data_IF_420493791243
#
_entry.id   IF_420493791243
#
_cell.length_a   1.000
_cell.length_b   1.000
_cell.length_c   1.000
_cell.angle_alpha   90.00
_cell.angle_beta   90.00
_cell.angle_gamma   90.00
#
_symmetry.space_group_name_H-M   'P 1'
#
loop_
_entity.id
_entity.type
_entity.pdbx_description
1 polymer ?
#
# COMPACT_ATOMS: atom_id res chain seq x y z
N UNK A 1 19.43 39.16 -23.97
CA UNK A 1 18.48 38.15 -23.45
C UNK A 1 19.03 37.02 -23.30
N UNK A 2 17.84 36.56 -22.30
CA UNK A 2 18.20 35.69 -21.06
C UNK A 2 18.06 34.50 -21.52
N UNK A 3 18.19 33.23 -21.92
CA UNK A 3 17.84 32.00 -22.62
C UNK A 3 18.99 31.13 -21.89
N UNK A 4 18.40 29.99 -20.82
CA UNK A 4 19.55 29.59 -19.72
C UNK A 4 18.93 29.17 -18.71
N UNK A 5 17.01 29.58 -18.23
CA UNK A 5 16.90 28.98 -16.83
C UNK A 5 15.91 27.77 -17.12
N UNK A 6 15.06 27.54 -18.39
CA UNK A 6 13.99 26.62 -18.46
C UNK A 6 14.46 25.25 -18.60
N UNK A 7 15.42 24.72 -19.12
CA UNK A 7 16.17 23.21 -19.26
C UNK A 7 16.72 22.88 -17.88
N UNK A 8 16.59 23.38 -17.25
CA UNK A 8 17.06 22.99 -15.45
C UNK A 8 16.24 22.35 -14.13
N UNK A 9 14.73 23.19 -14.77
CA UNK A 9 13.76 22.76 -13.61
C UNK A 9 12.59 21.39 -13.90
N UNK A 10 13.01 21.39 -15.50
CA UNK A 10 12.39 20.03 -16.15
C UNK A 10 13.32 18.96 -15.79
N UNK A 11 14.33 19.29 -15.78
CA UNK A 11 15.28 18.03 -15.51
C UNK A 11 15.70 17.65 -14.27
N UNK A 12 15.27 18.60 -12.99
CA UNK A 12 15.11 18.16 -11.61
C UNK A 12 13.58 17.92 -11.13
N UNK A 13 12.59 18.25 -11.87
CA UNK A 13 11.58 17.58 -11.32
C UNK A 13 11.71 15.90 -12.31
N UNK A 14 11.80 15.52 -13.04
CA UNK A 14 11.73 14.41 -13.83
C UNK A 14 12.99 13.19 -12.63
N UNK A 15 14.16 14.05 -12.30
CA UNK A 15 15.12 13.26 -11.49
C UNK A 15 14.70 12.91 -10.08
N UNK A 16 13.24 13.94 -9.54
CA UNK A 16 12.42 13.63 -8.16
C UNK A 16 11.65 13.14 -8.63
N UNK A 17 10.94 12.79 -9.49
CA UNK A 17 9.83 11.81 -9.98
C UNK A 17 10.54 10.44 -9.87
N UNK A 18 11.80 10.08 -10.73
CA UNK A 18 12.49 9.15 -10.36
C UNK A 18 12.44 8.37 -9.22
N UNK A 19 13.42 9.25 -8.78
CA UNK A 19 13.83 9.17 -7.14
C UNK A 19 12.33 8.29 -6.31
N UNK A 20 10.95 8.92 -6.43
CA UNK A 20 10.48 8.75 -5.51
C UNK A 20 9.63 7.42 -6.06
N UNK A 21 9.67 7.00 -7.54
CA UNK A 21 9.50 5.90 -8.02
C UNK A 21 10.29 4.68 -7.84
N UNK A 22 11.42 5.06 -7.70
CA UNK A 22 12.66 3.96 -7.19
C UNK A 22 12.67 3.51 -5.40
N UNK A 23 12.00 4.38 -4.73
CA UNK A 23 11.61 4.67 -3.29
C UNK A 23 10.43 3.43 -3.14
N UNK A 24 9.43 3.55 -4.14
CA UNK A 24 8.12 3.03 -4.05
C UNK A 24 8.89 1.48 -4.29
N UNK A 25 9.65 1.13 -5.43
CA UNK A 25 10.27 -0.58 -5.68
C UNK A 25 10.70 -1.03 -4.50
N UNK A 26 11.70 0.00 -3.53
CA UNK A 26 12.18 -0.42 -2.57
C UNK A 26 11.45 -0.87 -1.44
N UNK A 27 10.54 -0.01 -1.14
CA UNK A 27 9.34 -0.41 -0.48
C UNK A 27 8.13 -1.61 -0.59
N UNK A 28 8.09 -1.92 -2.03
CA UNK A 28 7.92 -2.86 -2.08
C UNK A 28 8.70 -4.53 -1.83
N UNK A 29 9.61 -4.70 -2.04
CA UNK A 29 10.82 -5.16 -2.11
C UNK A 29 10.99 -5.72 -0.34
N UNK A 30 10.67 -4.74 0.09
CA UNK A 30 10.68 -4.73 1.85
C UNK A 30 9.77 -5.01 2.46
N UNK A 31 8.98 -4.95 1.41
CA UNK A 31 7.13 -5.86 2.01
C UNK A 31 7.48 -7.40 1.61
N UNK A 32 8.17 -7.48 0.93
CA UNK A 32 8.13 -9.13 0.65
C UNK A 32 9.49 -9.76 1.24
N UNK A 33 10.48 -9.05 1.80
CA UNK A 33 11.48 -9.63 2.16
C UNK A 33 11.59 -9.16 3.86
N UNK A 34 11.41 -8.61 4.60
CA UNK A 34 11.18 -8.18 5.69
C UNK A 34 10.89 -9.42 6.75
N UNK A 35 11.97 -9.41 8.06
CA UNK A 35 11.35 -10.89 8.40
C UNK A 35 9.80 -10.41 9.78
N UNK A 36 9.72 -11.72 10.16
CA UNK A 36 8.65 -11.82 10.53
C UNK A 36 8.42 -10.90 11.78
N UNK A 37 9.85 -10.68 12.48
CA UNK A 37 9.48 -9.99 13.47
C UNK A 37 9.52 -8.46 13.80
N UNK A 38 10.15 -8.28 12.02
CA UNK A 38 9.74 -6.23 11.80
C UNK A 38 8.52 -6.57 10.94
N UNK A 39 7.40 -7.37 10.83
CA UNK A 39 6.37 -7.21 9.74
C UNK A 39 5.52 -6.19 10.25
N UNK A 40 4.67 -6.38 12.09
CA UNK A 40 4.14 -5.45 12.55
C UNK A 40 4.52 -4.08 12.82
N UNK A 41 5.69 -3.98 12.75
CA UNK A 41 5.78 -2.07 13.46
C UNK A 41 5.64 -1.79 11.57
N UNK A 42 6.92 -2.69 10.85
CA UNK A 42 6.60 -1.91 9.36
C UNK A 42 5.20 -1.64 8.31
N UNK A 43 4.34 -2.76 8.88
CA UNK A 43 2.76 -2.17 8.60
C UNK A 43 2.66 -0.91 9.40
N UNK A 44 2.45 -0.92 10.32
CA UNK A 44 2.31 0.21 11.61
C UNK A 44 3.08 1.73 10.99
N UNK A 45 3.98 1.43 10.38
CA UNK A 45 4.58 2.43 10.04
C UNK A 45 4.50 3.18 9.23
N UNK A 46 4.61 2.26 7.96
CA UNK A 46 4.66 2.34 6.74
C UNK A 46 3.15 2.98 6.05
N UNK A 47 2.27 2.34 6.27
CA UNK A 47 0.69 2.59 5.59
C UNK A 47 0.83 3.29 5.91
N UNK A 48 0.70 4.41 7.15
CA UNK A 48 -0.24 5.89 7.19
C UNK A 48 0.72 6.61 6.71
N UNK A 49 2.29 6.07 6.23
CA UNK A 49 3.31 7.32 5.63
C UNK A 49 2.29 7.56 4.43
N UNK A 50 2.23 6.09 3.52
CA UNK A 50 1.92 6.16 2.25
C UNK A 50 0.49 6.65 1.92
N UNK A 51 -0.37 5.74 2.21
CA UNK A 51 -1.60 6.61 2.81
C UNK A 51 -1.54 8.25 2.88
N UNK A 52 -1.14 8.72 3.74
CA UNK A 52 -0.49 10.30 3.79
C UNK A 52 0.22 11.39 2.08
N UNK A 53 0.81 10.28 1.99
CA UNK A 53 1.44 10.36 0.24
C UNK A 53 0.56 10.34 -0.59
N UNK A 54 -0.44 8.97 -0.50
CA UNK A 54 -1.23 9.14 -1.74
C UNK A 54 -2.25 10.14 -1.62
N UNK A 55 -2.59 10.88 -0.63
CA UNK A 55 -3.72 11.90 -0.21
C UNK A 55 -2.96 13.24 -0.77
N UNK A 56 -1.35 13.65 -0.58
CA UNK A 56 -0.91 14.72 -0.73
C UNK A 56 -0.59 15.24 -2.36
N UNK A 57 -0.40 14.08 -2.74
CA UNK A 57 0.07 14.16 -4.37
C UNK A 57 -0.88 14.12 -5.24
N UNK A 58 -0.51 15.18 -6.28
CA UNK A 58 -1.88 15.01 -7.56
C UNK A 58 -1.13 14.39 -8.39
N UNK A 59 0.40 13.73 -8.30
CA UNK A 59 1.14 13.14 -9.89
C UNK A 59 0.14 11.87 -10.00
N UNK A 60 -0.20 11.24 -11.10
CA UNK A 60 -1.00 10.14 -11.51
C UNK A 60 0.16 8.64 -11.16
N UNK A 61 1.16 9.04 -11.48
CA UNK A 61 2.73 8.07 -11.45
C UNK A 61 2.45 8.04 -10.54
N UNK A 62 3.00 8.36 -9.02
CA UNK A 62 3.20 8.42 -7.60
C UNK A 62 1.62 8.29 -6.97
N UNK A 63 0.33 8.21 -7.35
CA UNK A 63 -0.62 7.93 -6.65
C UNK A 63 -1.00 6.48 -6.96
N UNK A 64 -0.39 6.28 -8.44
CA UNK A 64 -0.27 4.56 -8.92
C UNK A 64 0.67 3.87 -7.92
N UNK A 65 1.98 4.34 -7.61
CA UNK A 65 3.08 4.17 -7.20
C UNK A 65 2.84 3.58 -5.39
N UNK A 66 1.75 4.38 -4.88
CA UNK A 66 1.50 4.34 -3.18
C UNK A 66 0.85 3.17 -3.37
N UNK A 67 -0.35 3.05 -4.71
CA UNK A 67 -1.51 1.74 -4.35
C UNK A 67 -0.58 0.56 -4.89
N UNK A 68 0.41 0.49 -5.35
CA UNK A 68 0.92 -0.49 -5.29
C UNK A 68 1.74 -0.86 -4.03
N UNK A 69 2.77 0.18 -2.94
CA UNK A 69 3.13 -0.03 -1.96
C UNK A 69 1.85 -0.94 -1.20
N UNK A 70 1.01 0.05 -1.26
CA UNK A 70 -0.52 -0.52 -0.36
C UNK A 70 -0.95 -1.98 -0.53
N UNK A 71 -0.88 -2.19 -1.66
CA UNK A 71 -1.09 -3.94 -2.50
C UNK A 71 -0.14 -4.61 -1.85
N UNK A 72 1.39 -4.22 -2.14
CA UNK A 72 2.25 -5.29 -1.22
C UNK A 72 2.27 -5.85 -0.21
N UNK A 73 1.48 -4.22 0.68
CA UNK A 73 1.85 -4.45 2.14
C UNK A 73 0.29 -5.36 2.89
N UNK A 74 -0.85 -5.16 1.67
CA UNK A 74 -1.87 -6.12 2.14
C UNK A 74 -1.88 -7.52 1.45
N UNK A 75 -0.79 -7.91 0.60
CA UNK A 75 -0.56 -9.30 -0.06
C UNK A 75 0.43 -10.10 0.82
N UNK A 76 1.34 -9.75 1.30
CA UNK A 76 2.52 -9.78 1.84
C UNK A 76 2.65 -9.82 3.38
N UNK A 77 1.93 -9.19 3.74
CA UNK A 77 1.79 -8.54 5.20
C UNK A 77 0.39 -9.05 5.54
N UNK A 78 -0.26 -9.46 5.19
CA UNK A 78 -2.04 -9.46 5.20
C UNK A 78 -2.51 -9.79 7.10
N UNK A 79 -1.76 -10.69 7.85
CA UNK A 79 -1.64 -11.02 9.41
C UNK A 79 -1.52 -9.85 9.89
N UNK A 80 -1.04 -9.05 9.57
CA UNK A 80 -0.47 -7.51 10.15
C UNK A 80 -1.30 -6.59 10.10
N UNK A 81 -2.25 -6.21 8.78
CA UNK A 81 -3.05 -5.40 8.19
C UNK A 81 -4.25 -4.70 9.11
N UNK A 82 -4.15 -6.00 10.09
CA UNK A 82 -6.15 -5.72 10.01
C UNK A 82 -5.86 -4.02 11.02
N UNK A 83 -5.17 -3.42 11.95
CA UNK A 83 -5.39 -2.17 12.69
C UNK A 83 -5.68 -1.18 11.57
N UNK A 84 -5.00 -1.12 9.92
CA UNK A 84 -5.14 -0.60 8.98
C UNK A 84 -5.70 -0.49 7.80
N UNK A 85 -6.59 -1.48 7.75
CA UNK A 85 -7.51 -2.44 7.10
C UNK A 85 -8.16 -1.44 6.32
N UNK A 86 -8.99 -0.46 7.12
CA UNK A 86 -9.97 0.97 6.71
C UNK A 86 -9.52 1.79 6.23
N UNK A 87 -7.70 2.19 6.34
CA UNK A 87 -7.27 2.76 5.14
C UNK A 87 -7.02 2.27 4.16
N UNK A 88 -6.35 1.26 3.89
CA UNK A 88 -6.72 0.65 2.49
C UNK A 88 -7.73 0.46 1.67
N UNK A 89 -9.06 0.02 2.18
CA UNK A 89 -10.27 0.03 1.69
C UNK A 89 -10.60 1.29 1.53
N UNK A 90 -10.10 2.62 2.08
CA UNK A 90 -10.45 3.54 1.81
C UNK A 90 -9.70 4.21 0.56
N UNK A 91 -8.69 3.84 0.28
CA UNK A 91 -7.60 4.42 -0.80
C UNK A 91 -8.43 3.79 -1.75
N UNK A 92 -8.64 2.29 -1.55
CA UNK A 92 -9.05 1.69 -3.14
C UNK A 92 -10.51 2.24 -3.31
N UNK A 93 -11.34 2.60 -2.54
CA UNK A 93 -12.63 3.59 -3.23
C UNK A 93 -12.10 4.61 -3.97
N UNK A 94 -11.25 5.63 -3.18
CA UNK A 94 -10.84 6.69 -3.28
C UNK A 94 -10.16 6.57 -5.28
N UNK A 95 -9.30 5.70 -5.35
CA UNK A 95 -9.00 5.01 -6.71
C UNK A 95 -9.84 4.63 -7.78
N UNK A 96 -10.98 3.61 -7.18
CA UNK A 96 -12.40 3.38 -8.08
C UNK A 96 -13.10 4.90 -8.48
N UNK A 97 -13.74 5.29 -7.72
CA UNK A 97 -14.20 6.62 -7.90
C UNK A 97 -13.84 8.01 -8.40
N UNK A 98 -12.68 8.04 -8.32
CA UNK A 98 -11.84 9.51 -8.88
C UNK A 98 -10.61 9.44 -9.70
N UNK A 99 -9.85 7.99 -9.65
CA UNK A 99 -8.47 7.77 -10.07
C UNK A 99 -8.54 7.32 -11.78
N UNK A 100 -7.17 7.70 -11.85
CA UNK A 100 -7.07 7.45 -13.56
C UNK A 100 -7.21 5.89 -13.74
N UNK A 101 -7.11 5.64 -14.93
CA UNK A 101 -7.30 4.21 -15.54
C UNK A 101 -5.98 3.05 -14.43
N UNK A 102 -4.89 3.97 -14.67
CA UNK A 102 -4.07 3.29 -13.82
C UNK A 102 -4.35 3.02 -11.98
N UNK A 103 -4.67 3.93 -11.15
CA UNK A 103 -5.30 3.91 -9.85
C UNK A 103 -6.46 3.05 -9.73
N UNK A 104 -7.49 3.34 -11.09
CA UNK A 104 -8.60 2.20 -11.06
C UNK A 104 -8.60 0.76 -10.90
N UNK A 105 -7.15 0.29 -12.48
CA UNK A 105 -5.97 -0.61 -11.77
C UNK A 105 -5.94 -0.82 -10.66
N UNK A 106 -5.06 -0.40 -10.29
CA UNK A 106 -4.57 -0.61 -8.65
C UNK A 106 -5.50 -0.63 -7.16
N UNK A 107 -6.75 -0.19 -7.83
CA UNK A 107 -7.41 -0.38 -6.46
C UNK A 107 -8.39 -1.17 -6.81
N UNK A 108 -8.57 -1.99 -7.94
CA UNK A 108 -9.14 -3.13 -7.89
C UNK A 108 -8.65 -4.20 -7.95
N UNK A 109 -7.16 -4.46 -7.87
CA UNK A 109 -6.60 -5.18 -7.15
C UNK A 109 -6.75 -5.50 -6.11
N UNK A 110 -6.32 -3.92 -5.58
CA UNK A 110 -6.25 -3.89 -4.03
C UNK A 110 -7.49 -4.31 -3.09
N UNK A 111 -9.08 -3.87 -3.73
CA UNK A 111 -9.83 -4.44 -3.23
C UNK A 111 -9.66 -5.86 -3.48
N UNK A 112 -8.99 -6.81 -4.42
CA UNK A 112 -9.61 -8.16 -4.68
C UNK A 112 -8.66 -8.54 -3.69
N UNK A 113 -7.54 -8.53 -3.15
CA UNK A 113 -6.44 -8.87 -2.10
C UNK A 113 -7.12 -8.72 -0.80
N UNK A 114 -7.76 -7.50 -0.58
CA UNK A 114 -8.45 -7.11 1.11
C UNK A 114 -9.76 -8.45 1.42
N UNK A 115 -10.48 -8.83 0.04
CA UNK A 115 -11.39 -9.46 -0.10
C UNK A 115 -10.67 -11.14 0.26
N UNK A 116 -9.76 -11.16 0.12
CA UNK A 116 -8.48 -12.46 -0.49
C UNK A 116 -8.34 -12.78 1.45
N UNK A 117 -8.20 -10.95 2.10
CA UNK A 117 -7.80 -11.09 3.18
C UNK A 117 -8.04 -12.44 4.66
N UNK A 118 -7.42 -11.94 5.58
CA UNK A 118 -7.86 -13.04 6.93
C UNK A 118 -9.79 -12.34 6.73
N UNK A 119 -10.44 -13.41 7.42
CA UNK A 119 -11.64 -13.53 8.04
C UNK A 119 -11.84 -12.34 9.33
N UNK A 120 -10.90 -12.21 9.98
CA UNK A 120 -11.47 -10.87 10.51
C UNK A 120 -10.90 -9.42 10.00
N UNK A 121 -10.08 -9.28 9.05
CA UNK A 121 -10.04 -7.82 7.98
C UNK A 121 -11.03 -8.03 7.70
N UNK A 122 -11.64 -8.95 6.77
CA UNK A 122 -13.29 -8.52 5.82
C UNK A 122 -14.54 -8.16 6.60
N UNK A 123 -14.04 -8.87 7.45
CA UNK A 123 -15.38 -8.31 8.90
C UNK A 123 -15.25 -6.94 8.86
N UNK A 124 -13.64 -6.83 9.18
CA UNK A 124 -13.59 -5.51 9.78
C UNK A 124 -14.14 -4.08 8.60
N UNK A 125 -13.68 -4.35 7.61
CA UNK A 125 -13.67 -3.49 6.27
C UNK A 125 -15.25 -3.86 5.49
N UNK A 126 -15.98 -4.90 5.45
CA UNK A 126 -16.98 -5.44 5.32
C UNK A 126 -18.01 -4.46 4.46
N UNK A 127 -18.43 -3.20 5.15
CA UNK A 127 -19.09 -1.81 4.61
C UNK A 127 -18.19 -0.96 3.70
N UNK A 128 -17.12 -1.35 3.37
CA UNK A 128 -16.04 -0.19 2.30
C UNK A 128 -16.18 -1.63 1.53
N UNK A 129 -16.18 -2.28 1.46
CA UNK A 129 -16.24 -4.04 0.46
C UNK A 129 -17.35 -3.73 -0.53
N UNK A 130 -18.65 -3.74 0.13
CA UNK A 130 -19.93 -3.65 -0.18
C UNK A 130 -19.88 -1.75 -0.91
N UNK A 131 -19.26 -0.97 -0.57
CA UNK A 131 -19.18 0.39 -1.58
C UNK A 131 -18.33 -0.14 -2.63
N UNK A 132 -17.10 -0.81 -2.61
CA UNK A 132 -16.35 -0.99 -3.43
C UNK A 132 -16.89 -2.20 -4.60
N UNK A 133 -17.79 -2.75 -4.28
CA UNK A 133 -18.58 -3.74 -5.07
C UNK A 133 -19.48 -2.19 -6.00
N UNK A 134 -20.72 -1.75 -5.18
CA UNK A 134 -21.08 -0.79 -6.02
C UNK A 134 -20.25 0.01 -6.94
N UNK A 135 -18.73 0.41 -7.03
CA UNK A 135 -18.23 0.69 -7.67
C UNK A 135 -17.52 0.68 -8.85
N UNK A 136 -17.49 -0.73 -8.56
CA UNK A 136 -16.85 -1.95 -9.72
C UNK A 136 -18.02 -2.39 -10.70
N UNK A 137 -19.80 -2.42 -10.16
CA UNK A 137 -20.88 -2.37 -11.15
C UNK A 137 -20.76 -0.91 -11.88
N UNK A 138 -20.59 0.17 -11.10
CA UNK A 138 -20.43 1.59 -11.84
C UNK A 138 -19.93 1.67 -13.18
N UNK A 139 -18.15 1.08 -12.46
CA UNK A 139 -17.53 0.98 -13.22
C UNK A 139 -17.85 0.49 -14.72
N UNK A 140 -18.21 -0.77 -14.36
CA UNK A 140 -18.83 -1.76 -15.88
C UNK A 140 -19.92 -0.91 -16.71
N UNK A 141 -20.62 -0.15 -15.62
CA UNK A 141 -21.41 0.02 -16.90
C UNK A 141 -21.27 1.19 -17.76
N UNK A 142 -20.32 2.29 -17.13
CA UNK A 142 -19.55 3.34 -17.62
C UNK A 142 -19.13 3.06 -19.25
N UNK A 143 -19.27 3.94 -20.23
CA UNK A 143 -19.14 4.30 -21.59
C UNK A 143 -18.01 4.19 -22.01
N UNK A 144 -17.00 4.93 -21.27
CA UNK A 144 -15.94 5.28 -21.38
C UNK A 144 -15.05 3.99 -20.90
N UNK A 145 -15.41 3.09 -21.12
CA UNK A 145 -14.63 1.61 -20.61
C UNK A 145 -14.54 0.83 -21.46
N UNK A 146 -14.79 1.06 -22.66
CA UNK A 146 -14.65 -0.15 -23.90
C UNK A 146 -13.27 0.01 -24.03
N UNK A 147 -12.20 1.20 -23.40
CA UNK A 147 -10.94 1.34 -23.91
C UNK A 147 -10.18 0.26 -23.08
N UNK A 148 -10.43 -0.77 -22.05
CA UNK A 148 -9.16 -1.01 -21.43
C UNK A 148 -9.73 -2.55 -20.29
N UNK A 149 -9.43 -3.50 -21.89
CA UNK A 149 -10.17 -4.83 -21.95
C UNK A 149 -9.48 -5.69 -20.29
N UNK A 150 -8.49 -5.44 -19.80
CA UNK A 150 -7.89 -6.43 -18.52
C UNK A 150 -8.58 -5.63 -17.06
N UNK A 151 -9.28 -4.47 -17.04
CA UNK A 151 -9.96 -3.44 -16.04
C UNK A 151 -11.37 -4.53 -15.81
N UNK A 152 -11.81 -4.33 -16.86
CA UNK A 152 -13.02 -4.87 -17.43
C UNK A 152 -13.50 -6.55 -16.91
N UNK A 153 -12.41 -7.36 -17.21
CA UNK A 153 -11.98 -8.50 -17.15
C UNK A 153 -11.88 -8.65 -15.42
N UNK A 154 -11.06 -8.03 -14.60
CA UNK A 154 -11.09 -8.09 -13.56
C UNK A 154 -12.28 -7.72 -12.46
N UNK A 155 -12.69 -6.79 -12.93
CA UNK A 155 -13.69 -6.29 -12.02
C UNK A 155 -15.28 -7.29 -12.15
N UNK A 156 -15.28 -8.08 -13.52
CA UNK A 156 -16.55 -9.02 -13.32
C UNK A 156 -15.59 -10.29 -12.92
N UNK A 157 -14.39 -10.46 -12.95
CA UNK A 157 -13.99 -11.21 -11.96
C UNK A 157 -14.22 -11.56 -10.55
N UNK A 158 -14.29 -10.17 -10.35
CA UNK A 158 -14.67 -9.84 -8.62
C UNK A 158 -16.16 -10.15 -8.28
N UNK A 159 -17.17 -9.54 -9.39
CA UNK A 159 -18.64 -9.27 -8.85
C UNK A 159 -19.36 -10.33 -9.30
N UNK A 160 -18.82 -11.62 -10.48
CA UNK A 160 -19.41 -12.75 -10.65
C UNK A 160 -18.44 -13.67 -9.40
N UNK A 161 -18.73 -13.67 -8.28
CA UNK A 161 -18.16 -14.32 -7.70
C UNK A 161 -18.72 -14.70 -6.00
N UNK A 162 -20.60 -14.44 -6.20
CA UNK A 162 -21.33 -14.57 -5.21
C UNK A 162 -22.17 -15.94 -5.44
N UNK A 163 -21.29 -16.91 -5.79
CA UNK A 163 -22.30 -18.21 -5.40
C UNK A 163 -21.11 -19.23 -5.38
N UNK A 164 -21.23 -19.71 -4.37
CA UNK A 164 -21.03 -20.89 -3.26
C UNK A 164 -20.01 -20.98 -2.18
N UNK A 165 -20.01 -22.05 -1.66
CA UNK A 165 -19.50 -21.56 -0.04
C UNK A 165 -18.41 -22.46 -0.25
N UNK A 166 -17.96 -23.70 -0.53
CA UNK A 166 -16.67 -24.64 -0.82
C UNK A 166 -15.56 -24.17 -1.94
N UNK A 167 -15.75 -22.82 -2.86
CA UNK A 167 -15.30 -22.81 -3.52
C UNK A 167 -14.63 -21.75 -3.95
N UNK A 168 -14.23 -20.60 -3.03
CA UNK A 168 -13.47 -19.65 -3.01
C UNK A 168 -11.92 -19.80 -3.03
N UNK A 169 -11.77 -20.75 -1.61
CA UNK A 169 -10.32 -21.37 -1.43
C UNK A 169 -9.33 -21.62 -2.66
N UNK A 170 -9.87 -22.39 -3.15
CA UNK A 170 -9.06 -22.58 -4.59
C UNK A 170 -8.92 -22.16 -5.95
N UNK A 171 -9.89 -20.79 -6.14
CA UNK A 171 -10.09 -19.99 -7.08
C UNK A 171 -9.84 -18.49 -6.91
N UNK A 172 -9.99 -18.50 -5.62
CA UNK A 172 -8.89 -17.07 -5.34
C UNK A 172 -7.54 -17.29 -5.32
N UNK A 173 -7.24 -18.94 -5.30
CA UNK A 173 -5.65 -18.70 -6.33
C UNK A 173 -5.36 -18.48 -7.44
N UNK A 174 -6.42 -18.97 -8.38
CA UNK A 174 -6.48 -18.85 -9.54
C UNK A 174 -6.44 -16.94 -10.18
N UNK A 175 -6.80 -16.14 -9.12
CA UNK A 175 -6.98 -14.93 -9.67
C UNK A 175 -5.83 -14.02 -9.10
N UNK A 176 -5.25 -14.47 -8.16
CA UNK A 176 -3.88 -14.35 -7.92
C UNK A 176 -2.63 -14.87 -8.89
N UNK A 177 -2.87 -15.87 -9.34
CA UNK A 177 -1.96 -16.70 -10.22
C UNK A 177 -2.37 -15.55 -11.57
N UNK A 178 -3.72 -15.36 -11.67
CA UNK A 178 -3.96 -14.17 -13.06
C UNK A 178 -3.08 -12.80 -13.13
N UNK A 179 -3.36 -12.35 -11.48
CA UNK A 179 -2.55 -10.87 -11.29
C UNK A 179 -1.16 -11.15 -11.05
N UNK A 180 -0.78 -12.36 -10.48
CA UNK A 180 0.77 -12.44 -10.65
C UNK A 180 1.82 -12.45 -12.03
N UNK A 181 1.03 -13.12 -13.08
CA UNK A 181 0.84 -13.18 -14.19
C UNK A 181 0.60 -11.86 -15.96
N UNK A 182 -0.46 -11.31 -15.18
CA UNK A 182 -0.86 -9.75 -15.50
C UNK A 182 0.13 -8.73 -15.49
N UNK A 183 0.82 -9.23 -14.28
CA UNK A 183 2.10 -8.37 -13.82
C UNK A 183 3.30 -8.92 -14.91
N UNK A 184 3.22 -8.47 -16.12
CA UNK A 184 4.08 -8.17 -16.59
C UNK A 184 4.95 -7.73 -16.09
N UNK A 185 6.86 -8.41 -15.63
CA UNK A 185 7.54 -7.38 -14.55
C UNK A 185 7.57 -5.79 -14.70
N UNK A 186 6.69 -4.95 -13.37
CA UNK A 186 6.65 -3.95 -13.29
C UNK A 186 8.43 -3.39 -12.79
N UNK A 187 8.92 -4.05 -13.12
CA UNK A 187 10.18 -4.06 -13.27
C UNK A 187 10.02 -2.64 -14.61
N UNK A 188 9.34 -1.70 -14.20
CA UNK A 188 9.75 -0.72 -14.57
C UNK A 188 11.19 -0.33 -15.13
N UNK A 189 11.91 -0.21 -16.08
CA UNK A 189 13.08 0.41 -16.17
C UNK A 189 13.85 1.35 -15.13
N UNK A 190 14.56 0.78 -14.38
CA UNK A 190 15.52 1.41 -13.63
C UNK A 190 16.37 2.15 -14.21
N UNK A 191 16.59 3.78 -14.06
CA UNK A 191 17.88 3.75 -14.68
C UNK A 191 18.88 4.04 -13.65
N UNK A 192 20.05 3.63 -13.86
CA UNK A 192 21.27 3.42 -12.97
C UNK A 192 21.37 4.64 -11.85
N UNK A 193 20.75 4.55 -10.51
CA UNK A 193 20.74 5.74 -9.71
C UNK A 193 22.25 6.39 -10.02
N UNK A 194 22.60 7.05 -10.16
CA UNK A 194 23.54 8.30 -10.07
C UNK A 194 23.93 8.81 -8.67
N UNK A 195 23.52 8.60 -7.65
CA UNK A 195 23.72 9.25 -6.17
C UNK A 195 22.66 7.80 -5.37
N UNK A 196 23.23 6.46 -5.18
CA UNK A 196 23.03 6.19 -3.93
C UNK A 196 23.18 6.52 -2.51
N UNK A 197 23.77 8.03 -2.15
CA UNK A 197 23.53 8.14 -1.09
C UNK A 197 22.40 9.06 -0.48
N UNK A 198 21.82 9.59 -1.35
CA UNK A 198 20.13 9.86 -1.04
C UNK A 198 19.52 8.77 -0.52
N UNK A 199 19.91 7.81 -1.71
CA UNK A 199 18.65 6.53 -1.09
C UNK A 199 18.88 6.03 -0.03
N UNK A 200 20.74 6.04 0.67
CA UNK A 200 21.21 5.38 1.94
C UNK A 200 20.84 6.36 2.82
N UNK A 201 20.69 7.71 2.85
CA UNK A 201 20.44 8.62 4.13
C UNK A 201 18.64 8.90 4.09
N UNK A 202 17.52 8.68 3.09
CA UNK A 202 16.20 8.48 3.07
C UNK A 202 15.95 6.82 3.88
N UNK A 203 16.59 6.06 3.10
CA UNK A 203 16.43 4.62 4.20
C UNK A 203 16.99 4.94 5.77
N UNK A 204 18.02 5.24 6.03
CA UNK A 204 18.45 5.96 7.15
C UNK A 204 17.88 6.44 7.68
N UNK A 205 17.14 7.53 7.22
CA UNK A 205 16.27 8.34 7.95
C UNK A 205 15.10 7.90 8.66
N UNK A 206 14.18 7.29 7.85
CA UNK A 206 12.96 6.28 7.75
C UNK A 206 13.49 5.04 9.36
N UNK A 207 14.78 4.30 8.82
CA UNK A 207 15.14 3.34 9.59
C UNK A 207 15.48 4.01 11.09
N UNK A 208 16.61 5.52 10.73
CA UNK A 208 16.84 6.02 12.21
C UNK A 208 15.56 6.64 13.24
N UNK A 209 13.99 6.98 12.61
CA UNK A 209 12.98 7.27 12.78
C UNK A 209 12.36 5.79 13.39
N UNK A 210 12.74 4.74 12.78
CA UNK A 210 11.92 3.50 13.55
C UNK A 210 12.79 3.31 14.67
N UNK A 211 13.94 3.11 14.95
CA UNK A 211 14.53 2.38 15.70
C UNK A 211 14.68 3.47 17.00
N UNK A 212 14.34 4.92 16.67
CA UNK A 212 14.24 6.06 17.94
C UNK A 212 13.13 6.03 18.30
N UNK A 213 11.96 5.76 17.46
CA UNK A 213 10.51 6.02 17.65
C UNK A 213 10.19 4.11 18.82
N UNK A 214 11.11 3.13 18.60
CA UNK A 214 11.02 2.13 19.42
C UNK A 214 12.09 1.79 20.44
N UNK A 215 13.00 2.34 20.55
CA UNK A 215 13.40 3.02 21.95
C UNK A 215 13.10 3.82 22.63
N UNK A 216 12.13 5.00 22.47
CA UNK A 216 11.50 6.25 23.24
C UNK A 216 10.35 5.19 23.66
N UNK A 217 9.40 4.24 22.92
CA UNK A 217 8.47 3.10 23.37
C UNK A 217 9.05 2.40 24.73
N UNK A 218 9.96 1.75 24.35
CA UNK A 218 10.42 1.27 25.43
C UNK A 218 10.78 1.57 26.70
N UNK A 219 11.59 2.67 26.13
CA UNK A 219 12.18 3.74 27.72
C UNK A 219 11.11 3.90 28.31
N UNK A 220 9.79 4.31 27.60
CA UNK A 220 8.19 4.83 28.23
C UNK A 220 7.78 3.74 28.88
N UNK A 221 7.87 2.30 28.69
CA UNK A 221 6.85 1.24 28.98
C UNK A 221 7.84 1.19 29.96
N UNK A 222 9.86 0.85 30.34
CA UNK A 222 10.26 0.56 31.10
C UNK A 222 10.46 1.26 32.76
N UNK A 223 9.95 2.40 32.24
CA UNK A 223 9.77 3.82 33.28
C UNK A 223 8.27 3.71 33.67
N UNK A 224 7.45 3.20 32.99
CA UNK A 224 5.47 3.00 33.62
C UNK A 224 5.56 1.69 34.45
N UNK A 225 6.31 1.18 34.10
CA UNK A 225 6.35 -0.50 34.50
C UNK A 225 7.48 -0.44 36.10
N UNK A 226 8.70 0.19 35.95
CA UNK A 226 9.10 0.65 37.17
C UNK A 226 8.25 1.53 38.30
N UNK A 227 7.44 2.64 37.76
CA UNK A 227 6.54 3.68 38.84
C UNK A 227 5.61 2.40 39.28
N UNK A 228 5.04 1.69 38.48
CA UNK A 228 3.78 0.41 38.84
C UNK A 228 4.69 -0.37 39.99
N UNK A 229 5.50 -0.91 39.57
CA UNK A 229 6.41 -1.32 41.00
C UNK A 229 6.39 -1.21 41.79
N UNK A 230 7.24 0.52 42.09
CA UNK A 230 7.93 1.24 43.02
C UNK A 230 6.61 1.39 43.69
N UNK A 231 5.30 2.09 42.99
CA UNK A 231 4.10 2.12 44.13
C UNK A 231 3.38 0.45 44.58
N UNK A 232 3.55 -0.42 43.87
CA UNK A 232 3.46 -1.73 44.74
C UNK A 232 4.14 -2.20 45.75
N UNK A 233 5.91 -2.17 46.12
CA UNK A 233 6.55 -2.38 46.92
C UNK A 233 6.49 -1.36 48.23
N UNK A 234 5.84 -0.13 47.66
CA UNK A 234 5.49 0.99 48.95
C UNK A 234 4.58 0.53 49.62
N UNK A 235 3.48 0.32 48.62
CA UNK A 235 1.91 -0.10 49.31
C UNK A 235 2.21 -1.69 50.30
N UNK A 236 3.22 -2.26 49.93
CA UNK A 236 3.28 -3.69 51.10
C UNK A 236 4.28 -3.51 51.80
N UNK A 237 4.36 -2.35 52.53
CA UNK A 237 5.92 -2.01 53.71
C UNK A 237 4.92 -1.40 55.09
#
# INVERSE_FOLDING_TARGET
>A
MKGGDFESESDEADRCLSFRLCMANVLIVACQRIPDSGKKLFVKMITPRVVQSFQATEEAEIKAACVQILLSVAYHLKSYILLQSNELVDVALKCLRHGSVKEKMGGVKLVGCLMAGEEEVVDNISSGLMQARACLQDLLLSSDFDCEPDLRRICQQLLYKEEGPQSARNRMLQLFFTLAFSAAPLILYIPPPRNLNFFVETVESILRDVVSSASILQNRIGAAISRLLSVRLAAAA
#
